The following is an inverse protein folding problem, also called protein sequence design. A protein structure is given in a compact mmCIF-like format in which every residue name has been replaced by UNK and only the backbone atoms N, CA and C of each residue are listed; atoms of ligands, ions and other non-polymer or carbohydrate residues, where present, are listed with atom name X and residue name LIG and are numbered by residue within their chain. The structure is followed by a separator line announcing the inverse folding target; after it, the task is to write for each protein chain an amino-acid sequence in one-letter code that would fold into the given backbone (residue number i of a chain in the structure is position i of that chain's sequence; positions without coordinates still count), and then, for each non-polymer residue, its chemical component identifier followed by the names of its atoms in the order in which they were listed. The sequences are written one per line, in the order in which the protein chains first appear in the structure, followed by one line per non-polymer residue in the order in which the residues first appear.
data_IF_217482638601
#
_entry.id   IF_217482638601
#
_cell.length_a   1.000
_cell.length_b   1.000
_cell.length_c   1.000
_cell.angle_alpha   90.00
_cell.angle_beta   90.00
_cell.angle_gamma   90.00
#
_symmetry.space_group_name_H-M   'P 1'
#
loop_
_entity.id
_entity.type
_entity.pdbx_description
1 polymer ?
#
# COMPACT_ATOMS: atom_id res chain seq x y z
N UNK A 1 2.50 70.59 6.79
CA UNK A 1 1.34 70.17 6.62
C UNK A 1 1.22 69.91 5.54
N UNK A 2 1.05 68.22 4.64
CA UNK A 2 0.65 67.23 5.81
C UNK A 2 1.69 65.97 4.86
N UNK A 3 2.23 65.35 5.49
CA UNK A 3 2.76 64.16 5.13
C UNK A 3 2.17 62.84 4.65
N UNK A 4 2.01 62.09 3.63
CA UNK A 4 1.51 61.49 3.04
C UNK A 4 1.55 59.90 4.28
N UNK A 5 -0.20 59.48 4.60
CA UNK A 5 -0.03 57.82 4.66
C UNK A 5 -0.96 57.13 4.49
N UNK A 6 -0.85 56.98 2.84
CA UNK A 6 -1.17 55.90 2.43
C UNK A 6 -1.12 54.63 3.66
N UNK A 7 -2.40 53.96 4.55
CA UNK A 7 -2.36 53.16 5.23
C UNK A 7 -2.50 51.67 3.82
N UNK A 8 -1.29 51.13 4.31
CA UNK A 8 -1.23 50.20 3.01
C UNK A 8 -2.16 48.83 3.90
N UNK A 9 -2.80 48.13 3.25
CA UNK A 9 -3.77 47.56 3.24
C UNK A 9 -3.45 46.33 4.31
N UNK A 10 -3.16 46.11 5.33
CA UNK A 10 -2.38 44.49 5.95
C UNK A 10 -3.87 43.39 5.13
N UNK A 11 -3.60 43.10 4.53
CA UNK A 11 -4.23 42.05 3.91
C UNK A 11 -2.86 40.52 3.83
N UNK A 12 -3.14 40.43 5.06
CA UNK A 12 -2.35 39.16 5.61
C UNK A 12 -3.63 38.04 5.39
N UNK A 13 -3.97 37.50 4.17
CA UNK A 13 -4.47 36.30 3.57
C UNK A 13 -3.82 35.31 4.92
N UNK A 14 -4.54 34.24 5.36
CA UNK A 14 -3.85 33.10 5.96
C UNK A 14 -3.96 32.27 4.72
N UNK A 15 -2.44 32.43 4.21
CA UNK A 15 -1.75 31.06 3.52
C UNK A 15 -2.24 30.00 4.48
N UNK A 16 -2.83 28.88 4.08
CA UNK A 16 -3.02 28.08 5.31
C UNK A 16 -3.80 27.17 5.43
N UNK A 17 -4.90 27.24 4.61
CA UNK A 17 -5.98 26.21 5.29
C UNK A 17 -5.36 24.53 5.88
N UNK A 18 -6.02 24.13 7.03
CA UNK A 18 -5.68 23.01 7.40
C UNK A 18 -5.28 21.52 7.23
N UNK A 19 -5.26 21.65 5.67
CA UNK A 19 -4.40 20.95 4.71
C UNK A 19 -2.98 20.74 5.24
N UNK A 20 -1.71 21.28 5.35
CA UNK A 20 -0.41 20.61 5.53
C UNK A 20 0.01 20.43 6.56
N UNK A 21 -0.90 20.24 7.87
CA UNK A 21 -1.61 19.87 9.38
C UNK A 21 -1.98 19.03 8.90
N UNK A 22 -2.97 18.60 8.47
CA UNK A 22 -3.30 17.25 8.77
C UNK A 22 -2.67 16.49 7.73
N UNK A 23 -2.55 16.53 6.73
CA UNK A 23 -1.63 15.59 5.66
C UNK A 23 -0.80 14.58 6.45
N UNK A 24 0.43 14.75 7.18
CA UNK A 24 1.30 14.21 7.62
C UNK A 24 0.72 12.91 8.19
N UNK A 25 -0.13 13.62 9.76
CA UNK A 25 -1.25 12.38 9.89
C UNK A 25 -2.13 11.38 9.36
N UNK A 26 -2.66 11.82 7.86
CA UNK A 26 -3.50 10.95 7.21
C UNK A 26 -2.27 9.82 6.57
N UNK A 27 -0.86 11.03 6.54
CA UNK A 27 -0.04 9.55 6.12
C UNK A 27 0.24 8.50 6.82
N UNK A 28 0.57 8.71 8.22
CA UNK A 28 0.59 7.87 9.17
C UNK A 28 -0.43 6.85 8.98
N UNK A 29 -2.02 7.31 9.21
CA UNK A 29 -2.44 6.11 9.23
C UNK A 29 -3.16 5.58 7.94
N UNK A 30 -2.57 6.10 7.09
CA UNK A 30 -2.32 5.52 5.89
C UNK A 30 -1.55 4.30 6.05
N UNK A 31 -0.39 3.94 6.36
CA UNK A 31 0.52 3.51 6.39
C UNK A 31 0.34 2.78 7.69
N UNK A 32 -0.08 3.16 8.74
CA UNK A 32 -0.60 1.87 9.56
C UNK A 32 -1.74 0.89 9.30
N UNK A 33 -2.51 1.93 8.56
CA UNK A 33 -3.83 0.99 8.04
C UNK A 33 -3.57 -0.05 6.95
N UNK A 34 -2.33 0.16 6.01
CA UNK A 34 -1.94 -0.53 5.50
C UNK A 34 -1.46 -2.09 5.77
N UNK A 35 -0.14 -1.31 6.89
CA UNK A 35 0.49 -2.07 7.82
C UNK A 35 -0.39 -3.24 8.22
N UNK A 36 -1.65 -2.90 9.19
CA UNK A 36 -2.63 -3.57 9.55
C UNK A 36 -3.09 -4.54 8.65
N UNK A 37 -3.67 -4.06 7.40
CA UNK A 37 -4.00 -5.21 6.70
C UNK A 37 -3.11 -6.12 6.10
N UNK A 38 -1.98 -5.60 6.09
CA UNK A 38 -0.90 -6.80 5.62
C UNK A 38 -0.49 -7.80 6.68
N UNK A 39 -0.35 -7.61 7.95
CA UNK A 39 -0.48 -8.20 9.17
C UNK A 39 -1.19 -9.36 9.64
N UNK A 40 -2.21 -8.72 9.53
CA UNK A 40 -3.59 -9.30 9.64
C UNK A 40 -4.33 -11.05 8.09
N UNK A 41 -3.73 -10.17 7.16
CA UNK A 41 -4.10 -10.93 6.21
C UNK A 41 -3.08 -12.28 6.24
N UNK A 42 -1.30 -11.88 6.36
CA UNK A 42 -0.45 -12.61 6.46
C UNK A 42 -0.47 -13.69 7.84
N UNK A 43 -0.63 -13.04 8.85
CA UNK A 43 -0.85 -13.71 10.48
C UNK A 43 -2.44 -14.80 10.43
N UNK A 44 -3.32 -14.09 9.54
CA UNK A 44 -4.48 -15.16 9.15
C UNK A 44 -4.05 -16.47 8.50
N UNK A 45 -2.74 -16.76 7.67
CA UNK A 45 -2.25 -17.51 6.63
C UNK A 45 -1.26 -18.18 7.12
N UNK A 46 -0.42 -18.10 8.30
CA UNK A 46 0.78 -18.45 8.16
C UNK A 46 0.53 -19.99 9.44
N UNK A 47 -0.78 -20.09 10.20
CA UNK A 47 -1.10 -20.93 10.88
C UNK A 47 -1.27 -22.71 9.99
N UNK A 48 -1.75 -22.22 8.64
CA UNK A 48 -1.94 -23.13 7.57
C UNK A 48 -1.63 -22.92 6.18
N UNK A 49 0.19 -23.39 6.32
CA UNK A 49 0.74 -22.78 4.36
C UNK A 49 0.08 -23.49 3.46
N UNK A 50 -0.49 -25.04 3.88
CA UNK A 50 -0.94 -26.27 2.90
C UNK A 50 -2.19 -25.11 2.36
N UNK A 51 -3.07 -24.68 3.10
CA UNK A 51 -4.58 -24.28 2.61
C UNK A 51 -4.03 -22.78 2.15
N UNK A 52 -3.32 -21.81 2.56
CA UNK A 52 -3.09 -20.61 1.29
C UNK A 52 -2.40 -21.28 0.50
N UNK A 53 -1.40 -22.50 -0.33
CA UNK A 53 -0.92 -23.15 -1.44
C UNK A 53 -2.50 -23.57 -1.99
N UNK A 54 -3.82 -24.19 -1.32
CA UNK A 54 -4.72 -24.27 -2.21
C UNK A 54 -5.47 -23.60 -2.29
N UNK A 55 -5.84 -22.24 -1.86
CA UNK A 55 -6.06 -20.97 -2.39
C UNK A 55 -5.77 -20.64 -3.24
N UNK A 56 -4.23 -20.54 -3.53
CA UNK A 56 -3.68 -20.05 -4.95
C UNK A 56 -4.08 -20.93 -5.73
N UNK A 57 -4.08 -22.07 -5.60
CA UNK A 57 -4.08 -23.28 -6.46
C UNK A 57 -5.73 -22.89 -7.04
N UNK A 58 -6.96 -22.43 -6.38
CA UNK A 58 -8.10 -22.36 -7.10
C UNK A 58 -8.29 -21.67 -7.87
N UNK A 59 -7.14 -20.46 -7.76
CA UNK A 59 -7.61 -19.48 -9.39
C UNK A 59 -7.07 -20.47 -10.48
N UNK A 60 -6.15 -21.37 -10.51
CA UNK A 60 -5.97 -22.16 -11.65
C UNK A 60 -5.53 -21.83 -12.58
N UNK A 61 -4.44 -20.54 -12.18
CA UNK A 61 -3.65 -19.66 -12.96
C UNK A 61 -2.28 -20.63 -13.75
N UNK A 62 -1.32 -21.20 -11.91
CA UNK A 62 -0.09 -21.53 -12.17
C UNK A 62 -0.25 -23.44 -12.16
N UNK A 63 0.57 -24.38 -12.68
CA UNK A 63 0.72 -25.21 -11.78
C UNK A 63 0.66 -25.81 -10.54
N UNK A 64 0.48 -26.99 -9.95
CA UNK A 64 -0.04 -27.27 -8.42
C UNK A 64 1.43 -26.32 -7.85
N UNK A 65 2.51 -27.32 -8.01
CA UNK A 65 3.64 -27.24 -7.08
C UNK A 65 4.02 -25.70 -7.11
N UNK A 66 3.84 -25.11 -8.24
CA UNK A 66 4.28 -23.40 -8.28
C UNK A 66 3.14 -22.36 -7.07
N UNK A 67 2.03 -22.74 -7.82
CA UNK A 67 0.84 -22.19 -6.44
C UNK A 67 0.72 -22.46 -5.22
N UNK A 68 1.50 -24.19 -4.79
CA UNK A 68 1.83 -23.96 -3.54
C UNK A 68 3.18 -23.21 -2.45
N UNK A 69 4.01 -23.38 -3.87
CA UNK A 69 4.86 -22.65 -2.97
C UNK A 69 4.67 -20.97 -2.96
N UNK A 70 4.08 -20.05 -4.26
CA UNK A 70 3.59 -19.02 -3.74
C UNK A 70 2.43 -18.92 -2.82
N UNK A 71 1.71 -19.73 -2.63
CA UNK A 71 0.66 -19.47 -1.13
C UNK A 71 1.16 -19.86 0.10
N UNK A 72 2.38 -20.70 0.35
CA UNK A 72 3.38 -20.66 1.60
C UNK A 72 4.32 -19.43 1.41
N UNK A 73 5.07 -18.93 0.16
CA UNK A 73 5.50 -17.52 0.61
C UNK A 73 4.62 -16.27 0.65
N UNK A 74 3.69 -16.45 0.29
CA UNK A 74 3.00 -15.10 0.49
C UNK A 74 2.63 -14.53 1.72
N UNK A 75 2.22 -15.63 3.21
CA UNK A 75 2.13 -14.75 4.27
C UNK A 75 3.30 -14.88 4.74
N UNK A 76 4.30 -14.52 4.41
CA UNK A 76 6.04 -14.12 5.29
C UNK A 76 6.05 -12.76 4.48
N UNK A 77 5.53 -12.31 3.44
CA UNK A 77 5.58 -11.38 2.11
C UNK A 77 5.26 -10.21 3.12
N UNK A 78 3.77 -10.97 3.16
CA UNK A 78 2.48 -9.81 3.93
C UNK A 78 2.88 -9.44 5.40
N UNK A 79 3.65 -10.60 6.06
CA UNK A 79 3.94 -10.13 7.48
C UNK A 79 5.67 -8.75 7.53
N UNK A 80 6.13 -9.52 6.70
CA UNK A 80 7.47 -8.34 6.26
C UNK A 80 7.18 -6.99 6.42
N UNK A 81 6.31 -7.02 4.84
CA UNK A 81 5.78 -5.68 4.35
C UNK A 81 5.11 -4.88 5.70
N UNK A 82 4.29 -5.52 6.00
CA UNK A 82 3.72 -5.23 7.49
C UNK A 82 4.33 -3.97 8.63
N UNK A 83 5.43 -5.64 8.33
CA UNK A 83 6.26 -5.03 9.67
C UNK A 83 7.42 -3.80 9.44
N UNK A 84 7.54 -3.83 8.11
CA UNK A 84 8.42 -2.63 7.38
C UNK A 84 7.40 -1.58 7.70
N UNK A 85 6.23 -1.44 7.02
CA UNK A 85 5.34 -0.44 6.90
C UNK A 85 5.18 0.14 8.76
N UNK A 86 5.00 -1.31 9.83
CA UNK A 86 4.50 -0.32 11.44
C UNK A 86 5.86 0.29 11.45
N UNK A 87 7.14 0.31 11.46
CA UNK A 87 8.45 0.79 11.25
C UNK A 87 8.58 1.70 10.94
N UNK A 88 7.78 2.23 10.08
CA UNK A 88 8.25 3.26 8.84
C UNK A 88 9.37 3.60 8.09
N UNK A 89 10.03 1.91 7.51
CA UNK A 89 10.89 2.08 7.17
C UNK A 89 11.18 1.62 5.44
N UNK A 90 11.88 1.97 4.51
CA UNK A 90 11.64 1.98 3.17
C UNK A 90 10.39 2.51 3.14
N UNK A 91 9.30 3.05 3.94
CA UNK A 91 8.13 3.50 3.33
C UNK A 91 7.33 3.61 1.60
N UNK A 92 8.47 4.03 1.09
CA UNK A 92 8.38 4.38 -0.78
C UNK A 92 8.53 3.05 -1.24
N UNK A 93 9.28 2.08 -0.89
CA UNK A 93 9.65 0.88 -1.65
C UNK A 93 8.60 -0.29 -1.31
N UNK A 94 8.33 -0.09 -0.34
CA UNK A 94 7.34 -1.10 1.02
C UNK A 94 5.79 -0.44 -0.04
N UNK A 95 5.50 0.69 0.19
CA UNK A 95 4.62 0.78 -0.64
C UNK A 95 4.13 0.62 -1.98
N UNK A 96 5.05 1.00 -2.70
CA UNK A 96 4.94 0.04 -4.34
C UNK A 96 5.39 -1.23 -4.19
N UNK A 97 5.68 -2.37 -3.17
CA UNK A 97 5.53 -3.66 -3.39
C UNK A 97 3.96 -3.67 -3.04
N UNK A 98 3.74 -3.19 -1.91
CA UNK A 98 1.86 -3.38 -1.79
C UNK A 98 1.55 -3.13 -2.85
N UNK A 99 1.20 -1.65 -3.25
CA UNK A 99 0.32 -1.47 -4.76
C UNK A 99 0.69 -2.67 -6.05
N UNK A 100 1.89 -3.18 -5.71
CA UNK A 100 1.96 -4.15 -7.09
C UNK A 100 1.30 -5.55 -6.39
N UNK A 101 1.42 -5.84 -5.38
CA UNK A 101 0.84 -6.82 -4.59
C UNK A 101 -0.69 -6.75 -4.49
N UNK A 102 -1.17 -5.52 -4.90
CA UNK A 102 -2.37 -5.48 -4.67
C UNK A 102 -3.05 -5.28 -5.84
N UNK A 103 -2.31 -4.83 -6.92
CA UNK A 103 -3.36 -5.11 -8.55
C UNK A 103 -3.04 -6.64 -8.80
N UNK A 104 -1.96 -7.00 -8.57
CA UNK A 104 -2.02 -8.42 -8.67
C UNK A 104 -2.84 -9.58 -8.08
N UNK A 105 -3.76 -9.32 -6.81
CA UNK A 105 -4.37 -9.74 -6.22
C UNK A 105 -5.71 -8.96 -7.03
N UNK A 106 -6.32 -8.19 -7.41
CA UNK A 106 -7.47 -7.45 -8.36
C UNK A 106 -7.42 -8.55 -9.60
N UNK A 107 -6.16 -8.66 -10.07
CA UNK A 107 -6.51 -9.35 -11.22
C UNK A 107 -6.65 -10.70 -11.38
N UNK A 108 -5.93 -11.26 -10.30
CA UNK A 108 -6.47 -12.49 -10.10
C UNK A 108 -7.49 -12.51 -9.47
N UNK A 109 -8.73 -11.97 -8.40
CA UNK A 109 -9.74 -12.11 -8.49
C UNK A 109 -10.49 -11.88 -9.73
N UNK A 110 -10.13 -10.92 -10.52
CA UNK A 110 -11.61 -10.10 -11.76
C UNK A 110 -11.16 -11.73 -12.90
N UNK A 111 -9.89 -12.65 -12.90
CA UNK A 111 -9.75 -13.26 -13.91
C UNK A 111 -10.74 -14.52 -13.49
N UNK A 112 -10.66 -14.70 -11.89
CA UNK A 112 -11.49 -15.91 -11.37
C UNK A 112 -13.22 -15.43 -11.80
N UNK A 113 -13.60 -13.80 -11.45
CA UNK A 113 -14.87 -13.72 -12.06
C UNK A 113 -15.03 -14.17 -13.17
N UNK A 114 -14.20 -13.73 -13.93
CA UNK A 114 -14.39 -13.58 -15.55
C UNK A 114 -14.70 -14.94 -15.77
N UNK A 115 -13.69 -16.27 -15.16
CA UNK A 115 -13.56 -17.47 -15.67
C UNK A 115 -14.80 -18.18 -14.81
N UNK A 116 -16.00 -17.90 -14.41
CA UNK A 116 -16.72 -18.31 -13.45
C UNK A 116 -16.51 -19.26 -12.08
N UNK A 117 -15.31 -18.89 -11.60
CA UNK A 117 -14.90 -20.20 -10.68
C UNK A 117 -15.62 -19.24 -9.58
N UNK A 118 -15.62 -20.23 -8.71
CA UNK A 118 -16.31 -20.60 -7.34
C UNK A 118 -15.84 -20.61 -6.08
N UNK A 119 -14.37 -19.71 -5.99
CA UNK A 119 -13.42 -19.45 -5.03
C UNK A 119 -13.89 -18.78 -3.88
N UNK A 120 -13.43 -18.94 -2.41
CA UNK A 120 -12.87 -17.88 -1.38
C UNK A 120 -11.77 -17.55 -1.85
N UNK A 121 -11.81 -16.28 -2.15
CA UNK A 121 -10.12 -15.54 -2.36
C UNK A 121 -9.49 -15.49 -1.53
N UNK A 122 -9.73 -15.31 -0.15
CA UNK A 122 -8.69 -16.42 0.97
C UNK A 122 -8.21 -14.81 1.28
N UNK A 123 -8.31 -13.58 0.93
CA UNK A 123 -7.19 -12.28 1.21
C UNK A 123 -7.14 -12.34 2.95
N UNK A 124 -8.14 -12.74 3.39
CA UNK A 124 -8.15 -12.75 5.41
C UNK A 124 -8.55 -14.20 5.93
N UNK A 125 -8.02 -15.09 5.19
CA UNK A 125 -8.38 -16.48 5.61
C UNK A 125 -7.59 -17.38 5.05
N UNK A 126 -8.35 -18.47 5.01
CA UNK A 126 -7.23 -19.87 3.85
C UNK A 126 -7.99 -19.71 2.82
N UNK A 127 -9.18 -19.71 2.12
CA UNK A 127 -9.93 -19.29 1.02
C UNK A 127 -10.35 -21.02 0.37
N UNK A 128 -9.95 -20.90 -1.17
CA UNK A 128 -9.73 -22.09 -2.09
C UNK A 128 -11.29 -22.74 -2.51
N UNK A 129 -11.63 -23.34 -2.84
CA UNK A 129 -12.85 -24.31 -3.85
C UNK A 129 -14.14 -24.08 -2.83
N UNK A 130 -14.89 -23.07 -3.23
CA UNK A 130 -16.60 -22.95 -2.52
C UNK A 130 -17.22 -24.07 -2.50
N UNK A 131 -18.44 -24.54 -1.51
CA UNK A 131 -19.15 -25.68 -1.68
C UNK A 131 -20.22 -25.14 -2.42
N UNK A 132 -21.11 -26.21 -3.01
CA UNK A 132 -21.87 -25.99 -3.78
C UNK A 132 -23.25 -24.94 -2.68
N UNK A 133 -23.48 -23.97 -3.75
CA UNK A 133 -24.47 -23.13 -3.39
C UNK A 133 -24.23 -22.30 -2.60
N UNK A 134 -22.35 -22.04 -2.49
CA UNK A 134 -22.06 -21.06 -1.84
C UNK A 134 -21.66 -19.81 -3.02
N UNK A 135 -22.22 -18.68 -2.96
CA UNK A 135 -22.11 -17.47 -3.52
C UNK A 135 -20.44 -17.10 -3.82
N UNK A 136 -19.60 -16.85 -4.16
CA UNK A 136 -18.63 -15.89 -3.91
C UNK A 136 -19.00 -13.92 -4.11
N UNK A 137 -17.75 -13.61 -3.09
CA UNK A 137 -17.57 -12.13 -2.95
C UNK A 137 -16.86 -11.12 -3.33
N UNK A 138 -16.58 -11.83 -5.05
CA UNK A 138 -15.56 -10.99 -6.30
C UNK A 138 -15.82 -9.39 -5.46
N UNK A 139 -17.08 -9.03 -6.01
CA UNK A 139 -17.29 -7.80 -6.13
C UNK A 139 -16.23 -6.60 -4.94
N UNK A 140 -17.08 -7.80 -3.59
CA UNK A 140 -16.24 -6.53 -2.15
C UNK A 140 -15.20 -6.66 -2.20
N UNK A 141 -14.81 -7.41 -2.24
CA UNK A 141 -13.24 -8.17 -2.08
C UNK A 141 -12.14 -7.30 -3.09
N UNK A 142 -12.87 -7.03 -4.63
CA UNK A 142 -12.36 -6.02 -5.15
C UNK A 142 -11.97 -5.01 -5.11
N UNK A 143 -13.86 -4.22 -4.31
CA UNK A 143 -13.84 -2.68 -3.97
C UNK A 143 -12.87 -2.52 -2.84
N UNK A 144 -12.68 -3.65 -1.76
CA UNK A 144 -11.99 -3.52 -0.91
C UNK A 144 -10.31 -3.03 -1.10
N UNK A 145 -9.90 -3.98 -2.08
CA UNK A 145 -8.56 -4.01 -2.56
C UNK A 145 -8.48 -2.39 -3.16
N UNK A 146 -9.29 -2.00 -4.00
CA UNK A 146 -9.42 -0.88 -4.21
C UNK A 146 -8.92 -0.08 -3.44
N UNK A 147 -9.87 0.03 -2.26
CA UNK A 147 -9.63 1.01 -1.20
C UNK A 147 -7.77 0.96 -0.80
N UNK A 148 -7.61 -0.27 -0.40
CA UNK A 148 -6.54 -0.37 0.13
C UNK A 148 -5.43 0.18 -0.93
N UNK A 149 -5.51 0.20 -2.33
CA UNK A 149 -4.71 0.27 -3.50
C UNK A 149 -4.71 1.75 -3.36
N UNK A 150 -5.81 2.64 -3.14
CA UNK A 150 -5.95 4.17 -3.20
C UNK A 150 -4.72 4.71 -1.64
N UNK A 151 -4.96 3.90 -0.78
CA UNK A 151 -4.14 4.48 0.58
C UNK A 151 -2.18 3.90 0.40
N UNK A 152 -2.35 2.82 -0.70
CA UNK A 152 -0.71 2.38 -1.24
C UNK A 152 -0.19 3.70 -2.08
N UNK A 153 -1.32 3.98 -3.40
CA UNK A 153 -1.01 5.05 -3.95
C UNK A 153 -0.64 6.45 -3.31
N UNK A 154 -1.77 6.45 -2.55
CA UNK A 154 -0.84 8.07 -1.48
C UNK A 154 0.25 7.96 -0.90
N UNK A 155 0.56 6.96 0.10
CA UNK A 155 2.09 6.69 0.11
C UNK A 155 3.46 7.07 -0.89
N UNK A 156 2.91 6.24 -1.80
CA UNK A 156 3.86 6.63 -2.95
C UNK A 156 3.82 7.79 -3.39
N UNK A 157 2.99 8.83 -3.51
CA UNK A 157 3.09 10.45 -4.18
C UNK A 157 3.39 11.29 -2.85
N UNK A 158 2.85 10.73 -1.21
CA UNK A 158 3.51 11.36 -0.10
C UNK A 158 4.13 10.69 0.59
N UNK A 159 5.53 10.16 0.68
CA UNK A 159 6.19 9.13 1.15
C UNK A 159 6.37 9.68 2.64
N UNK A 160 6.25 10.63 3.10
CA UNK A 160 6.26 11.64 4.50
C UNK A 160 5.86 11.66 5.04
N UNK A 161 6.00 10.47 5.89
CA UNK A 161 5.23 10.50 7.23
C UNK A 161 5.81 10.48 8.45
N UNK A 162 5.21 11.36 9.26
CA UNK A 162 6.00 11.42 11.07
C UNK A 162 5.85 10.18 11.48
N UNK A 163 6.82 10.07 12.19
CA UNK A 163 7.31 8.77 12.97
C UNK A 163 7.36 7.42 12.45
N UNK A 164 7.99 8.08 11.14
CA UNK A 164 8.98 6.89 10.26
C UNK A 164 10.69 7.03 10.66
N UNK A 165 11.07 5.56 10.59
CA UNK A 165 12.41 5.64 10.74
C UNK A 165 13.05 5.68 9.73
N UNK A 166 12.41 6.10 8.39
CA UNK A 166 12.70 7.24 7.40
C UNK A 166 13.26 8.10 7.72
N UNK A 167 12.28 9.31 8.81
CA UNK A 167 12.41 10.60 9.00
C UNK A 167 13.57 10.34 9.97
N UNK A 168 13.61 9.69 10.38
CA UNK A 168 14.61 9.57 11.85
C UNK A 168 16.10 9.62 11.12
N UNK A 169 16.25 8.80 10.40
CA UNK A 169 17.72 8.27 9.58
C UNK A 169 17.98 9.36 8.45
N UNK A 170 17.14 10.11 7.97
CA UNK A 170 17.33 11.59 6.91
C UNK A 170 17.05 11.04 5.08
N UNK A 171 17.23 9.84 5.33
CA UNK A 171 16.77 9.52 3.94
C UNK A 171 15.83 9.21 3.14
N UNK A 172 15.15 9.87 3.21
CA UNK A 172 14.14 11.38 2.30
C UNK A 172 14.37 12.52 1.89
N UNK A 173 15.71 12.47 2.03
CA UNK A 173 16.32 14.13 1.33
C UNK A 173 17.29 13.78 0.66
N UNK A 174 17.95 12.69 0.25
CA UNK A 174 18.47 11.98 -0.62
C UNK A 174 18.55 11.39 -1.74
N UNK A 175 17.30 10.87 -2.11
CA UNK A 175 16.47 10.80 -2.99
C UNK A 175 16.00 11.62 -4.03
N UNK A 176 15.84 12.62 -3.82
CA UNK A 176 15.62 13.86 -4.41
C UNK A 176 16.55 14.64 -5.20
N UNK A 177 17.85 14.46 -4.49
CA UNK A 177 18.82 15.29 -4.96
C UNK A 177 19.11 14.84 -6.48
N UNK A 178 18.64 16.21 -7.68
CA UNK A 178 19.13 15.29 -8.96
C UNK A 178 20.57 15.16 -8.91
N UNK A 179 21.19 14.34 -9.59
CA UNK A 179 22.33 13.78 -10.31
C UNK A 179 23.07 15.21 -10.18
N UNK A 180 23.96 15.67 -9.47
CA UNK A 180 25.01 17.21 -9.69
C UNK A 180 25.49 17.25 -11.38
N UNK A 181 24.24 18.28 -11.33
CA UNK A 181 24.87 18.55 -12.80
C UNK A 181 26.15 19.16 -12.66
N UNK A 182 27.02 17.61 -13.43
CA UNK A 182 28.79 18.00 -13.74
C UNK A 182 28.98 18.98 -14.09
N UNK A 183 29.74 20.17 -13.52
CA UNK A 183 29.90 21.45 -13.28
C UNK A 183 30.57 21.66 -14.44
N UNK A 184 30.02 22.27 -16.06
CA UNK A 184 30.66 22.25 -17.16
C UNK A 184 31.54 23.70 -16.84
N UNK A 185 32.68 22.93 -16.59
CA UNK A 185 34.00 24.20 -16.29
C UNK A 185 34.43 24.70 -17.66
N UNK A 186 34.16 25.92 -18.02
CA UNK A 186 34.77 26.37 -19.21
C UNK A 186 36.24 27.05 -18.90
N UNK A 187 36.63 26.01 -20.01
CA UNK A 187 38.42 26.06 -19.99
C UNK A 187 38.50 27.62 -20.19
#
# INVERSE_FOLDING_TARGET
MTVTERTVEDSRVPEGGPWPAARPWLGTAARLGLAAVWLVAGGSKIGDLDASGRAVNAYQIFPYDVAVVIGAALPFVEIALGMILVLGLATRLAAGISTALLVIFIAGISSAWARGLSIDCGCFGTGGDLAAGQDPTYGTEILRDLGFLVLAGFLLVWPRTPYSVDAALGRGLDDDEPPALEEAQPR
#
